data_IF_611447507793
#
_entry.id   IF_611447507793
#
_cell.length_a   1.000
_cell.length_b   1.000
_cell.length_c   1.000
_cell.angle_alpha   90.00
_cell.angle_beta   90.00
_cell.angle_gamma   90.00
#
_symmetry.space_group_name_H-M   'P 1'
#
loop_
_entity.id
_entity.type
_entity.pdbx_description
1 polymer ?
#
# COMPACT_ATOMS: atom_id res chain seq x y z
N UNK A 1 -17.17 -49.02 16.38
CA UNK A 1 -17.96 -47.94 15.49
C UNK A 1 -16.46 -46.96 16.05
N UNK A 2 -16.41 -46.13 14.91
CA UNK A 2 -15.35 -44.97 15.12
C UNK A 2 -16.17 -43.53 15.63
N UNK A 3 -16.18 -43.23 16.63
CA UNK A 3 -16.55 -41.96 16.74
C UNK A 3 -16.66 -40.80 15.73
N UNK A 4 -18.13 -39.98 15.92
CA UNK A 4 -17.83 -38.78 15.21
C UNK A 4 -16.76 -37.86 15.59
N UNK A 5 -15.95 -36.93 14.79
CA UNK A 5 -15.38 -35.65 15.12
C UNK A 5 -15.88 -34.59 15.89
N UNK A 6 -15.26 -34.49 16.82
CA UNK A 6 -15.69 -33.62 17.54
C UNK A 6 -15.65 -32.15 16.67
N UNK A 7 -17.09 -31.26 17.25
CA UNK A 7 -16.36 -29.82 16.51
C UNK A 7 -15.81 -29.17 16.29
N UNK A 8 -14.53 -29.21 17.36
CA UNK A 8 -13.40 -28.46 17.61
C UNK A 8 -12.37 -29.39 16.85
N UNK A 9 -12.31 -30.47 16.60
CA UNK A 9 -11.61 -31.17 15.42
C UNK A 9 -11.96 -30.91 13.69
N UNK A 10 -13.35 -30.73 13.55
CA UNK A 10 -14.43 -29.91 12.28
C UNK A 10 -13.64 -28.76 11.94
N UNK A 11 -13.69 -28.11 13.05
CA UNK A 11 -12.93 -26.50 13.14
C UNK A 11 -11.86 -25.94 12.67
N UNK A 12 -10.80 -27.12 13.57
CA UNK A 12 -9.20 -27.41 13.43
C UNK A 12 -9.14 -27.46 11.88
N UNK A 13 -9.87 -28.17 11.24
CA UNK A 13 -9.79 -29.06 9.85
C UNK A 13 -9.73 -28.19 8.87
N UNK A 14 -11.03 -26.81 9.14
CA UNK A 14 -11.45 -25.89 8.10
C UNK A 14 -10.37 -25.09 8.30
N UNK A 15 -9.69 -24.84 9.71
CA UNK A 15 -8.64 -23.51 9.58
C UNK A 15 -8.04 -24.18 8.80
N UNK A 16 -7.13 -24.96 9.12
CA UNK A 16 -6.17 -25.45 7.93
C UNK A 16 -6.10 -26.15 6.34
N UNK A 17 -7.54 -25.93 6.08
CA UNK A 17 -7.60 -26.10 4.25
C UNK A 17 -7.49 -24.79 3.94
N UNK A 18 -7.93 -23.62 4.87
CA UNK A 18 -8.12 -22.69 4.32
C UNK A 18 -7.01 -21.63 4.61
N UNK A 19 -5.95 -22.20 5.33
CA UNK A 19 -4.88 -21.56 5.01
C UNK A 19 -3.86 -22.34 4.23
N UNK A 20 -4.12 -23.44 3.86
CA UNK A 20 -3.57 -24.09 2.18
C UNK A 20 -4.28 -23.30 1.57
N UNK A 21 -5.98 -22.96 1.33
CA UNK A 21 -6.21 -22.06 0.42
C UNK A 21 -5.51 -20.80 -0.01
N UNK A 22 -5.09 -19.88 1.19
CA UNK A 22 -4.63 -19.02 0.99
C UNK A 22 -3.35 -18.64 0.40
N UNK A 23 -2.64 -20.27 0.68
CA UNK A 23 -1.33 -20.29 0.16
C UNK A 23 -1.08 -20.32 -1.40
N UNK A 24 -1.97 -21.11 -1.45
CA UNK A 24 -2.46 -21.76 -3.31
C UNK A 24 -2.81 -20.64 -4.00
N UNK A 25 -3.73 -19.31 -3.48
CA UNK A 25 -3.81 -18.07 -3.63
C UNK A 25 -2.86 -17.26 -3.94
N UNK A 26 -1.73 -16.99 -2.94
CA UNK A 26 -0.34 -16.57 -3.20
C UNK A 26 0.78 -17.02 -4.43
N UNK A 27 0.51 -18.47 -4.56
CA UNK A 27 1.32 -18.90 -5.42
C UNK A 27 0.82 -18.72 -7.25
N UNK A 28 -0.59 -18.55 -6.92
CA UNK A 28 -1.20 -18.36 -8.19
C UNK A 28 -1.14 -17.17 -8.51
N UNK A 29 -1.38 -16.05 -7.52
CA UNK A 29 -0.76 -14.15 -7.98
C UNK A 29 0.29 -14.31 -8.22
N UNK A 30 1.28 -15.18 -7.73
CA UNK A 30 2.69 -15.10 -7.59
C UNK A 30 2.86 -15.03 -9.33
N UNK A 31 2.56 -16.45 -9.60
CA UNK A 31 2.29 -17.14 -11.28
C UNK A 31 2.19 -15.68 -12.31
N UNK A 32 0.88 -15.04 -12.07
CA UNK A 32 0.49 -14.48 -12.84
C UNK A 32 1.26 -12.86 -12.80
N UNK A 33 1.41 -12.40 -11.88
CA UNK A 33 2.45 -11.44 -11.62
C UNK A 33 3.71 -11.57 -11.79
N UNK A 34 4.35 -11.92 -11.28
CA UNK A 34 5.79 -12.18 -11.69
C UNK A 34 6.47 -13.25 -13.01
N UNK A 35 5.38 -14.01 -12.93
CA UNK A 35 5.76 -14.86 -14.53
C UNK A 35 5.04 -14.73 -15.94
N UNK A 36 4.07 -13.54 -15.32
CA UNK A 36 3.45 -13.40 -16.69
C UNK A 36 2.58 -14.83 -17.18
N UNK A 37 2.03 -15.71 -16.39
CA UNK A 37 1.80 -16.49 -16.79
C UNK A 37 -0.01 -16.45 -17.48
N UNK A 38 -0.95 -17.16 -17.91
CA UNK A 38 -2.27 -16.41 -18.38
C UNK A 38 -2.99 -16.53 -17.67
N UNK A 39 -3.99 -16.59 -17.34
CA UNK A 39 -5.19 -16.81 -16.08
C UNK A 39 -5.83 -17.76 -16.20
N UNK A 40 -5.75 -19.03 -17.39
CA UNK A 40 -5.81 -20.38 -17.46
C UNK A 40 -5.00 -21.13 -16.64
N UNK A 41 -3.43 -20.93 -17.01
CA UNK A 41 -2.34 -21.52 -16.26
C UNK A 41 -2.46 -21.32 -14.68
N UNK A 42 -2.54 -20.14 -14.46
CA UNK A 42 -2.56 -19.41 -13.34
C UNK A 42 -3.99 -20.32 -12.25
N UNK A 43 -5.07 -20.61 -13.18
CA UNK A 43 -6.08 -21.05 -12.33
C UNK A 43 -5.86 -22.86 -11.97
N UNK A 44 -4.90 -23.59 -13.24
CA UNK A 44 -4.63 -24.84 -13.15
C UNK A 44 -3.40 -24.99 -12.29
N UNK A 45 -2.41 -24.27 -12.21
CA UNK A 45 -1.50 -24.47 -10.88
C UNK A 45 -2.39 -24.10 -10.11
N UNK A 46 -2.92 -23.52 -9.71
CA UNK A 46 -3.91 -22.91 -7.79
C UNK A 46 -4.51 -24.47 -7.95
N UNK A 47 -5.19 -25.20 -8.94
CA UNK A 47 -5.85 -26.46 -8.37
C UNK A 47 -4.79 -27.85 -7.94
N UNK A 48 -3.91 -27.73 -8.90
CA UNK A 48 -2.42 -28.88 -9.15
C UNK A 48 -1.80 -28.61 -7.80
N UNK A 49 -1.50 -27.33 -7.04
CA UNK A 49 -1.01 -27.33 -5.78
C UNK A 49 -1.99 -27.28 -4.75
N UNK A 50 -3.31 -27.25 -4.90
CA UNK A 50 -3.96 -27.06 -4.01
C UNK A 50 -4.22 -28.50 -3.34
N UNK A 51 -4.89 -29.30 -4.44
CA UNK A 51 -4.76 -30.50 -4.43
C UNK A 51 -3.79 -31.39 -3.66
N UNK A 52 -2.46 -31.17 -4.04
CA UNK A 52 -1.43 -31.70 -3.49
C UNK A 52 -1.04 -31.26 -2.28
N UNK A 53 -1.62 -29.77 -1.53
CA UNK A 53 -1.14 -29.54 -0.27
C UNK A 53 -2.22 -30.47 0.74
N UNK A 54 -3.84 -30.25 0.02
CA UNK A 54 -4.42 -31.25 0.77
C UNK A 54 -4.54 -32.81 1.19
N UNK A 55 -3.50 -33.43 -0.31
CA UNK A 55 -3.33 -34.77 -0.16
C UNK A 55 -1.55 -35.09 0.42
N UNK A 56 -1.17 -33.79 0.62
CA UNK A 56 0.28 -33.78 1.70
C UNK A 56 -0.04 -33.55 3.04
N UNK A 57 -1.48 -33.17 3.13
CA UNK A 57 -2.03 -32.92 4.86
C UNK A 57 -2.65 -33.97 5.30
N UNK A 58 -3.55 -34.56 4.29
CA UNK A 58 -3.95 -36.09 4.86
C UNK A 58 -3.05 -37.09 4.81
N UNK A 59 -2.00 -37.11 4.17
CA UNK A 59 -0.73 -38.30 4.02
C UNK A 59 -0.23 -37.87 5.64
N UNK A 60 0.08 -36.56 5.87
CA UNK A 60 0.83 -36.42 7.14
C UNK A 60 0.03 -35.98 8.36
N UNK A 61 -1.43 -36.57 8.06
CA UNK A 61 -2.23 -36.14 9.61
C UNK A 61 -1.42 -37.27 10.98
N UNK A 62 -1.75 -38.28 11.03
CA UNK A 62 -0.99 -39.36 11.87
C UNK A 62 0.93 -38.76 12.30
N UNK A 63 1.30 -38.07 11.13
CA UNK A 63 2.59 -37.18 11.65
C UNK A 63 2.51 -35.97 12.40
N UNK A 64 1.34 -35.14 11.93
CA UNK A 64 1.19 -34.04 12.96
C UNK A 64 0.73 -33.63 14.14
N UNK A 65 -0.58 -35.15 14.08
CA UNK A 65 -0.87 -35.15 15.47
C UNK A 65 0.23 -35.52 16.85
N UNK A 66 0.92 -36.65 16.16
CA UNK A 66 2.30 -36.69 16.87
C UNK A 66 3.55 -35.48 17.26
N UNK A 67 3.66 -34.80 16.38
CA UNK A 67 4.36 -33.64 16.24
C UNK A 67 3.58 -32.34 17.11
N UNK A 68 2.27 -32.59 17.24
CA UNK A 68 1.63 -31.31 17.96
C UNK A 68 1.96 -32.02 19.10
N UNK A 69 1.68 -32.94 19.37
CA UNK A 69 1.67 -33.31 20.97
C UNK A 69 2.74 -33.20 21.68
N UNK A 70 4.14 -33.83 20.56
CA UNK A 70 5.95 -32.97 21.09
C UNK A 70 5.88 -31.98 21.10
N UNK A 71 5.12 -30.68 20.15
CA UNK A 71 5.23 -29.24 20.28
C UNK A 71 4.70 -29.34 21.47
N UNK A 72 3.54 -29.18 21.70
CA UNK A 72 2.34 -28.64 22.45
C UNK A 72 3.33 -29.12 24.14
N UNK A 73 3.97 -30.34 24.08
CA UNK A 73 4.83 -30.38 25.56
C UNK A 73 6.03 -29.80 25.90
N UNK A 74 6.73 -29.10 24.50
CA UNK A 74 7.80 -28.33 24.49
C UNK A 74 7.42 -27.25 25.10
N UNK A 75 6.45 -26.87 24.80
CA UNK A 75 6.14 -25.58 24.83
C UNK A 75 5.64 -24.90 26.08
N UNK A 76 4.17 -26.14 26.82
CA UNK A 76 4.08 -26.44 28.62
C UNK A 76 4.95 -26.71 29.13
N UNK A 77 6.14 -27.27 28.65
CA UNK A 77 7.54 -27.60 29.53
C UNK A 77 8.42 -25.94 29.73
N UNK A 78 8.38 -25.44 29.13
CA UNK A 78 8.93 -23.53 29.14
C UNK A 78 7.62 -22.77 30.02
N UNK A 79 6.56 -23.40 30.18
CA UNK A 79 5.21 -22.28 31.41
C UNK A 79 5.71 -23.25 32.72
N UNK A 80 6.25 -24.23 32.56
CA UNK A 80 5.80 -25.44 34.24
C UNK A 80 7.44 -25.39 34.88
N UNK A 81 8.28 -24.27 34.24
CA UNK A 81 9.58 -23.93 35.08
C UNK A 81 9.37 -22.82 36.13
N UNK A 82 8.04 -21.90 36.13
CA UNK A 82 7.92 -20.41 36.76
C UNK A 82 6.95 -20.64 37.72
N UNK A 83 6.64 -22.32 38.84
CA UNK A 83 5.76 -21.96 40.01
C UNK A 83 6.77 -22.70 41.04
N UNK A 84 7.36 -22.15 42.40
CA UNK A 84 7.41 -23.13 43.25
C UNK A 84 7.06 -21.98 44.49
N UNK A 85 5.69 -22.36 44.76
CA UNK A 85 5.34 -22.64 46.17
C UNK A 85 6.57 -21.59 47.22
N UNK A 86 5.87 -21.32 48.23
CA UNK A 86 4.88 -20.83 49.36
C UNK A 86 4.42 -19.20 49.63
N UNK A 87 3.41 -19.26 50.80
CA UNK A 87 2.15 -19.63 50.80
C UNK A 87 1.42 -18.65 51.33
N UNK A 88 -0.11 -18.25 51.45
CA UNK A 88 -0.71 -17.97 52.43
C UNK A 88 -1.03 -16.47 51.72
N UNK A 89 -2.40 -16.11 51.19
CA UNK A 89 -3.75 -16.73 51.87
C UNK A 89 -4.98 -15.38 51.68
N UNK A 90 -5.32 -15.25 50.72
CA UNK A 90 -6.90 -14.68 50.95
C UNK A 90 -7.56 -14.45 49.57
N UNK A 91 -8.88 -15.35 49.50
CA UNK A 91 -9.68 -14.99 48.43
C UNK A 91 -10.95 -13.78 48.47
N UNK A 92 -10.83 -13.06 47.81
CA UNK A 92 -11.91 -11.94 47.29
C UNK A 92 -12.56 -12.27 46.08
N UNK A 93 -14.32 -12.46 46.07
CA UNK A 93 -14.88 -11.89 44.85
C UNK A 93 -16.10 -11.37 45.18
N UNK A 94 -16.60 -10.99 43.57
CA UNK A 94 -17.43 -10.27 43.42
C UNK A 94 -17.81 -8.67 43.35
N UNK A 95 -18.88 -8.21 42.91
CA UNK A 95 -19.31 -8.63 41.89
C UNK A 95 -19.44 -7.31 40.30
N UNK A 96 -20.16 -7.18 39.55
CA UNK A 96 -20.75 -6.59 38.35
C UNK A 96 -21.66 -5.84 38.42
N UNK A 97 -21.73 -4.78 37.66
CA UNK A 97 -22.61 -3.76 38.14
C UNK A 97 -22.50 -2.20 37.87
N UNK A 98 -23.12 -1.11 37.70
CA UNK A 98 -23.87 -1.10 36.61
C UNK A 98 -24.03 0.78 35.58
N UNK A 99 -24.68 0.76 34.10
CA UNK A 99 -24.89 2.08 34.74
C UNK A 99 -25.96 2.78 35.09
N UNK A 100 -26.11 4.00 35.55
CA UNK A 100 -26.99 4.75 34.37
C UNK A 100 -26.80 6.37 34.11
N UNK A 101 -26.77 7.11 33.17
CA UNK A 101 -27.62 7.95 32.78
C UNK A 101 -27.50 9.42 33.13
N UNK A 102 -27.59 10.39 32.32
CA UNK A 102 -27.53 11.60 32.30
C UNK A 102 -26.99 12.28 31.04
N UNK A 103 -27.58 13.42 30.30
CA UNK A 103 -28.90 14.15 30.42
C UNK A 103 -29.95 14.25 28.65
N UNK A 104 -31.16 14.83 28.74
CA UNK A 104 -31.19 15.57 27.91
C UNK A 104 -30.88 17.00 28.05
N UNK A 105 -31.11 17.47 26.87
CA UNK A 105 -31.07 19.02 27.13
C UNK A 105 -31.40 19.81 25.88
N UNK A 106 -32.95 20.31 26.42
CA UNK A 106 -33.51 21.27 25.11
C UNK A 106 -32.99 22.58 24.92
N UNK A 107 -32.81 22.74 23.37
CA UNK A 107 -32.38 24.24 23.30
C UNK A 107 -33.48 24.97 22.83
N UNK A 108 -33.88 26.38 23.69
CA UNK A 108 -35.01 27.41 22.81
C UNK A 108 -34.47 28.43 21.76
N UNK A 109 -35.05 28.46 20.85
CA UNK A 109 -35.02 29.71 19.76
C UNK A 109 -35.13 31.07 20.41
N UNK A 110 -34.02 32.15 20.64
CA UNK A 110 -34.67 33.54 21.24
C UNK A 110 -34.66 34.03 19.59
N UNK A 111 -35.89 34.40 18.91
CA UNK A 111 -36.58 35.24 17.60
C UNK A 111 -35.79 36.70 17.71
N UNK A 112 -34.89 37.14 17.00
CA UNK A 112 -34.55 38.75 17.01
C UNK A 112 -35.44 39.35 16.38
N UNK A 113 -36.19 40.02 16.39
CA UNK A 113 -36.51 40.78 15.41
C UNK A 113 -36.12 41.41 14.04
N UNK A 114 -35.96 42.04 13.23
CA UNK A 114 -35.58 43.07 12.10
C UNK A 114 -36.65 44.45 12.10
N UNK A 115 -36.42 45.35 12.34
CA UNK A 115 -37.30 46.18 12.06
C UNK A 115 -37.45 46.55 10.67
N UNK A 116 -38.25 47.16 9.44
CA UNK A 116 -38.06 47.20 8.19
C UNK A 116 -38.77 48.63 8.54
N UNK A 117 -38.31 49.52 8.03
CA UNK A 117 -38.52 51.28 8.00
C UNK A 117 -39.59 51.39 6.52
N UNK A 118 -40.89 52.15 7.13
CA UNK A 118 -41.13 52.29 6.06
C UNK A 118 -41.35 54.16 5.96
N UNK A 119 -40.51 54.72 4.68
CA UNK A 119 -40.15 56.39 4.56
C UNK A 119 -41.75 56.91 4.14
N UNK A 120 -42.62 57.70 5.20
CA UNK A 120 -43.45 58.32 4.26
C UNK A 120 -43.52 59.76 3.28
N UNK A 121 -44.06 59.67 2.60
CA UNK A 121 -44.21 60.62 1.40
C UNK A 121 -45.40 61.23 1.44
N UNK A 122 -45.56 62.41 1.94
CA UNK A 122 -46.72 63.56 2.06
C UNK A 122 -46.33 64.26 0.37
N UNK A 123 -47.69 64.39 0.13
CA UNK A 123 -47.62 65.62 -0.98
C UNK A 123 -49.08 66.28 -0.35
N UNK A 124 -49.12 67.53 -1.14
CA UNK A 124 -49.95 68.41 -0.27
C UNK A 124 -51.20 68.19 -1.98
N UNK A 125 -52.71 69.34 -1.36
CA UNK A 125 -53.62 69.40 -1.66
C UNK A 125 -53.65 70.66 -2.49
N UNK A 126 -53.75 70.77 -4.11
CA UNK A 126 -54.62 72.04 -4.41
C UNK A 126 -55.05 71.43 -5.78
N UNK A 127 -56.41 71.87 -5.84
CA UNK A 127 -57.40 72.33 -6.82
C UNK A 127 -57.92 71.64 -8.27
N UNK A 128 -58.53 70.91 -8.22
CA UNK A 128 -59.75 71.52 -9.65
C UNK A 128 -59.24 71.48 -11.01
N UNK A 129 -59.64 70.25 -11.71
CA UNK A 129 -60.38 70.80 -12.93
C UNK A 129 -60.94 69.00 -13.63
N UNK A 130 -62.35 69.33 -14.07
CA UNK A 130 -62.75 67.67 -14.74
C UNK A 130 -61.99 67.14 -15.73
N UNK A 131 -61.93 66.10 -15.24
CA UNK A 131 -60.87 65.16 -15.90
C UNK A 131 -61.25 63.91 -17.06
N UNK A 132 -62.44 63.18 -16.72
CA UNK A 132 -63.01 62.18 -17.36
C UNK A 132 -64.70 62.79 -17.20
N UNK A 133 -65.56 62.39 -17.88
CA UNK A 133 -67.11 61.99 -17.68
C UNK A 133 -67.28 60.54 -17.97
N UNK A 134 -68.01 60.18 -17.04
CA UNK A 134 -69.36 59.15 -16.79
C UNK A 134 -70.25 58.92 -17.82
N UNK A 135 -70.24 58.13 -18.52
CA UNK A 135 -71.28 57.79 -19.61
C UNK A 135 -72.66 57.06 -18.65
N UNK A 136 -72.04 55.66 -18.34
CA UNK A 136 -72.57 55.12 -17.87
C UNK A 136 -72.29 54.35 -16.18
N UNK A 137 -73.61 53.34 -15.87
CA UNK A 137 -72.92 53.00 -14.35
C UNK A 137 -73.54 51.67 -14.64
N UNK A 138 -73.13 50.42 -14.57
CA UNK A 138 -73.43 48.86 -14.45
C UNK A 138 -73.75 49.00 -12.94
N UNK A 139 -74.72 47.45 -13.37
CA UNK A 139 -75.59 46.63 -12.02
C UNK A 139 -74.35 46.63 -10.94
N UNK A 140 -73.04 46.65 -11.30
CA UNK A 140 -71.81 46.10 -10.63
C UNK A 140 -71.48 46.89 -9.92
N UNK A 141 -71.51 48.37 -10.36
CA UNK A 141 -70.79 49.08 -9.84
C UNK A 141 -70.37 50.01 -10.69
N UNK A 142 -69.70 49.41 -11.86
CA UNK A 142 -68.58 49.53 -12.96
C UNK A 142 -69.25 51.06 -13.25
N UNK A 143 -68.03 51.81 -13.59
CA UNK A 143 -68.54 53.32 -14.30
C UNK A 143 -67.84 53.04 -15.49
N UNK A 144 -68.79 53.11 -16.34
CA UNK A 144 -67.85 53.64 -18.59
C UNK A 144 -67.82 54.82 -18.29
N UNK A 145 -66.55 55.09 -18.37
CA UNK A 145 -66.18 56.51 -18.25
C UNK A 145 -65.16 57.00 -19.70
N UNK A 146 -65.56 58.15 -19.94
CA UNK A 146 -64.90 59.12 -21.36
C UNK A 146 -63.39 60.14 -20.84
N UNK A 147 -62.44 59.89 -20.83
CA UNK A 147 -61.11 60.72 -20.87
C UNK A 147 -61.31 61.85 -21.82
N UNK A 148 -60.66 62.62 -21.09
CA UNK A 148 -60.24 63.99 -22.34
C UNK A 148 -60.04 64.16 -23.57
N UNK A 149 -59.09 62.49 -23.73
CA UNK A 149 -58.62 62.99 -25.07
C UNK A 149 -59.91 61.99 -26.38
N UNK A 150 -60.90 61.74 -25.70
CA UNK A 150 -62.10 61.05 -26.37
C UNK A 150 -61.56 59.27 -26.12
N UNK A 151 -60.88 58.97 -25.58
CA UNK A 151 -61.07 57.56 -25.43
C UNK A 151 -61.65 57.07 -24.26
N UNK A 152 -62.34 55.64 -24.31
CA UNK A 152 -63.16 54.74 -23.44
C UNK A 152 -62.63 54.18 -22.16
N UNK A 153 -63.04 53.97 -21.68
CA UNK A 153 -63.06 52.80 -20.76
C UNK A 153 -63.92 52.12 -19.78
N UNK A 154 -63.54 51.35 -18.85
CA UNK A 154 -64.59 50.72 -17.80
C UNK A 154 -63.58 50.46 -16.52
N UNK A 155 -63.79 51.41 -15.65
CA UNK A 155 -63.32 51.67 -14.23
C UNK A 155 -64.19 50.95 -13.40
N UNK A 156 -63.71 49.75 -12.42
CA UNK A 156 -64.15 49.06 -11.52
C UNK A 156 -64.80 50.01 -10.32
N UNK A 157 -65.90 48.97 -9.52
CA UNK A 157 -66.43 49.93 -8.72
C UNK A 157 -65.85 49.88 -7.50
N UNK A 158 -65.63 51.07 -6.84
CA UNK A 158 -64.92 51.51 -5.79
C UNK A 158 -63.37 52.63 -5.78
N UNK A 159 -62.75 52.37 -6.92
CA UNK A 159 -61.75 53.30 -7.39
C UNK A 159 -61.88 54.91 -7.44
N UNK A 160 -61.13 55.61 -6.95
CA UNK A 160 -60.92 57.11 -6.68
C UNK A 160 -60.44 57.41 -7.97
N UNK A 161 -60.93 58.81 -8.43
CA UNK A 161 -60.77 59.58 -9.31
C UNK A 161 -59.38 59.27 -9.93
N UNK A 162 -58.23 59.49 -9.26
CA UNK A 162 -56.87 59.30 -9.34
C UNK A 162 -56.53 58.18 -9.65
N UNK A 163 -56.89 56.73 -8.85
CA UNK A 163 -56.45 55.62 -9.27
C UNK A 163 -56.81 55.38 -11.03
N UNK A 164 -58.24 56.04 -11.19
CA UNK A 164 -58.59 56.10 -13.15
C UNK A 164 -57.95 56.47 -13.84
N UNK A 165 -57.27 57.47 -13.46
CA UNK A 165 -56.30 57.84 -14.04
C UNK A 165 -54.93 57.90 -14.34
N UNK A 166 -54.20 56.77 -13.04
CA UNK A 166 -53.10 56.05 -13.25
C UNK A 166 -53.16 54.94 -14.00
N UNK A 167 -54.36 53.93 -13.65
CA UNK A 167 -54.51 52.90 -14.95
C UNK A 167 -54.31 53.00 -16.22
N UNK A 168 -55.66 54.11 -16.51
CA UNK A 168 -55.09 55.15 -18.12
C UNK A 168 -53.66 55.61 -18.58
N UNK A 169 -53.13 56.22 -17.61
CA UNK A 169 -51.71 56.39 -18.13
C UNK A 169 -50.67 55.75 -18.21
N UNK A 170 -51.20 54.62 -17.59
CA UNK A 170 -49.90 53.17 -17.01
C UNK A 170 -50.13 52.70 -18.60
N UNK A 171 -51.29 52.35 -19.04
CA UNK A 171 -51.55 51.25 -20.17
C UNK A 171 -51.32 51.81 -21.24
N UNK A 172 -51.54 53.58 -21.33
CA UNK A 172 -50.77 53.68 -22.76
C UNK A 172 -49.02 54.16 -22.79
N UNK A 173 -48.97 53.72 -21.72
CA UNK A 173 -47.10 54.13 -21.54
C UNK A 173 -46.36 52.79 -21.46
N UNK A 174 -46.56 51.19 -21.01
CA UNK A 174 -46.05 50.72 -21.00
C UNK A 174 -46.28 49.98 -22.38
N UNK A 175 -45.00 49.88 -22.69
CA UNK A 175 -44.38 48.84 -24.08
C UNK A 175 -44.62 47.37 -23.31
N UNK A 176 -45.09 46.67 -24.74
CA UNK A 176 -45.50 45.28 -24.28
C UNK A 176 -44.30 44.34 -23.94
N UNK A 177 -44.19 44.13 -22.76
CA UNK A 177 -42.90 43.38 -21.86
C UNK A 177 -42.97 42.06 -22.62
N UNK A 178 -42.01 41.52 -23.26
CA UNK A 178 -41.75 40.12 -24.02
C UNK A 178 -41.24 39.47 -22.94
N UNK A 179 -41.85 39.05 -21.95
CA UNK A 179 -41.38 37.90 -20.75
C UNK A 179 -40.54 36.73 -21.17
N UNK A 180 -40.69 36.04 -22.56
CA UNK A 180 -39.59 35.14 -23.30
C UNK A 180 -38.51 35.61 -23.57
N UNK A 181 -38.17 37.17 -24.31
CA UNK A 181 -37.13 37.72 -24.45
C UNK A 181 -36.15 37.87 -22.97
N UNK A 182 -36.99 37.88 -22.06
CA UNK A 182 -36.16 38.55 -20.79
C UNK A 182 -36.08 37.03 -20.65
N UNK A 183 -36.40 36.18 -20.11
CA UNK A 183 -36.10 34.55 -19.67
C UNK A 183 -34.69 34.03 -20.95
N UNK A 184 -34.62 34.65 -22.24
CA UNK A 184 -34.12 34.31 -22.61
C UNK A 184 -32.67 34.62 -22.72
N UNK A 185 -32.87 35.79 -22.21
CA UNK A 185 -31.58 36.83 -22.00
C UNK A 185 -31.01 36.51 -20.32
N UNK A 186 -31.66 36.24 -19.85
CA UNK A 186 -31.38 35.59 -18.05
C UNK A 186 -30.67 34.28 -19.08
N UNK A 187 -31.34 32.73 -19.26
CA UNK A 187 -30.37 31.84 -19.64
C UNK A 187 -29.61 32.00 -20.89
N UNK A 188 -29.28 33.20 -21.21
CA UNK A 188 -28.07 33.48 -22.01
C UNK A 188 -26.84 34.23 -21.80
N UNK A 189 -26.95 34.55 -20.33
CA UNK A 189 -26.01 35.45 -19.60
C UNK A 189 -25.56 33.80 -18.29
N UNK A 190 -26.08 33.00 -18.59
CA UNK A 190 -25.64 31.65 -17.48
C UNK A 190 -24.56 31.61 -18.08
N UNK A 191 -23.58 31.19 -16.84
CA UNK A 191 -22.06 30.15 -17.46
C UNK A 191 -22.62 28.90 -17.65
N UNK A 192 -22.14 27.89 -18.27
CA UNK A 192 -22.19 26.53 -18.20
C UNK A 192 -22.02 25.77 -17.20
N UNK A 193 -21.64 26.15 -16.15
CA UNK A 193 -21.90 25.58 -14.80
C UNK A 193 -23.34 26.30 -13.83
N UNK A 194 -23.47 27.62 -14.32
CA UNK A 194 -25.03 28.30 -13.66
C UNK A 194 -25.89 27.48 -14.42
N UNK A 195 -25.94 27.10 -15.67
CA UNK A 195 -26.61 26.70 -16.36
C UNK A 195 -27.17 25.40 -15.79
N UNK A 196 -26.14 24.20 -15.84
CA UNK A 196 -26.11 23.03 -15.41
C UNK A 196 -26.68 23.28 -14.90
N UNK A 197 -26.64 24.00 -13.24
CA UNK A 197 -27.19 23.51 -12.52
C UNK A 197 -28.52 24.31 -12.26
N UNK A 198 -29.08 24.80 -13.02
CA UNK A 198 -30.24 25.69 -12.77
C UNK A 198 -31.20 24.35 -13.73
N UNK A 199 -30.87 23.80 -14.55
CA UNK A 199 -31.96 22.62 -15.45
C UNK A 199 -31.36 21.72 -14.37
N UNK A 200 -30.91 21.23 -13.39
CA UNK A 200 -30.43 20.17 -12.68
C UNK A 200 -31.19 20.68 -11.36
N UNK A 201 -31.92 21.79 -11.01
CA UNK A 201 -32.14 22.39 -9.62
C UNK A 201 -31.11 21.95 -8.69
N UNK A 202 -29.89 22.43 -8.83
CA UNK A 202 -29.09 22.43 -8.03
C UNK A 202 -28.79 23.52 -7.65
N UNK A 203 -28.03 23.90 -6.18
CA UNK A 203 -28.19 24.91 -5.60
C UNK A 203 -26.68 25.51 -4.99
N UNK A 204 -25.55 25.57 -5.42
CA UNK A 204 -24.31 26.38 -4.88
C UNK A 204 -24.50 27.15 -4.02
N UNK A 205 -23.74 26.98 -2.78
CA UNK A 205 -23.95 27.60 -1.68
C UNK A 205 -21.82 27.50 -1.41
N UNK A 206 -21.36 28.98 -1.66
CA UNK A 206 -20.07 29.03 -1.22
C UNK A 206 -19.38 29.20 0.21
N UNK A 207 -19.16 28.23 0.96
CA UNK A 207 -18.53 28.56 2.10
C UNK A 207 -17.55 28.81 2.96
N UNK A 208 -17.45 30.07 3.33
CA UNK A 208 -15.86 30.55 3.60
C UNK A 208 -15.48 30.34 5.18
N UNK A 209 -14.87 29.45 5.27
CA UNK A 209 -14.12 28.85 6.86
C UNK A 209 -13.80 30.33 7.43
N UNK A 210 -14.22 30.51 9.01
CA UNK A 210 -13.94 31.69 10.02
C UNK A 210 -12.83 30.57 10.87
N UNK A 211 -12.25 30.08 10.81
CA UNK A 211 -11.29 28.85 11.42
C UNK A 211 -10.23 29.35 11.74
N UNK A 212 -9.55 30.29 12.54
CA UNK A 212 -8.62 30.90 13.13
C UNK A 212 -7.48 29.48 13.89
N UNK A 213 -6.91 28.84 13.35
CA UNK A 213 -6.36 27.73 13.19
C UNK A 213 -4.61 28.17 14.26
N UNK A 214 -4.30 27.80 15.37
CA UNK A 214 -2.94 28.30 16.36
C UNK A 214 -1.95 27.75 15.55
N UNK A 215 -2.08 26.75 14.17
CA UNK A 215 -1.05 26.18 13.60
C UNK A 215 -0.84 26.89 12.01
N UNK A 216 -0.01 27.25 11.68
CA UNK A 216 -0.19 27.60 10.24
C UNK A 216 -0.38 26.68 9.07
N UNK A 217 -1.24 27.16 8.26
CA UNK A 217 -1.59 26.13 7.20
C UNK A 217 -0.76 26.13 5.77
N UNK A 218 -0.45 25.00 5.25
CA UNK A 218 0.33 24.83 4.00
C UNK A 218 -0.23 25.29 2.78
N UNK A 219 -1.14 24.44 2.60
CA UNK A 219 -2.57 24.36 1.47
C UNK A 219 -3.71 24.15 1.72
N UNK A 220 -4.42 25.03 0.92
CA UNK A 220 -5.77 24.26 0.88
C UNK A 220 -6.26 23.60 0.09
N UNK A 221 -7.67 22.55 0.31
CA UNK A 221 -7.85 21.84 -0.74
C UNK A 221 -9.67 21.76 -0.79
N UNK A 222 -10.30 21.91 -1.87
CA UNK A 222 -11.66 22.34 -2.24
C UNK A 222 -12.15 20.89 -2.11
N UNK A 223 -13.14 20.88 -0.79
CA UNK A 223 -14.38 20.09 -0.81
C UNK A 223 -15.83 20.46 -0.97
N UNK A 224 -16.68 19.44 -1.21
CA UNK A 224 -17.81 19.60 -1.52
C UNK A 224 -18.97 18.33 -1.04
N UNK A 225 -19.75 19.29 0.02
CA UNK A 225 -20.87 18.35 0.83
C UNK A 225 -22.10 18.23 0.07
N UNK A 226 -22.69 17.85 0.01
CA UNK A 226 -24.33 17.44 -1.23
C UNK A 226 -25.18 16.92 -0.54
N UNK A 227 -26.19 18.24 -0.17
CA UNK A 227 -27.33 17.84 0.55
C UNK A 227 -28.83 18.06 -0.19
N UNK A 228 -29.50 16.58 -0.91
CA UNK A 228 -30.28 16.34 -1.60
C UNK A 228 -31.52 16.68 -0.61
N UNK A 229 -32.38 18.05 -1.08
CA UNK A 229 -33.66 18.51 -0.11
C UNK A 229 -35.13 17.94 -0.34
N UNK A 230 -35.82 17.87 0.40
CA UNK A 230 -36.97 16.81 0.84
C UNK A 230 -38.03 17.84 -0.58
N UNK A 231 -37.78 19.23 -0.76
CA UNK A 231 -38.18 19.43 -1.93
C UNK A 231 -38.01 19.20 -3.31
N UNK A 232 -36.94 18.03 -3.81
CA UNK A 232 -36.20 17.91 -4.74
C UNK A 232 -35.19 18.60 -5.56
N UNK A 233 -34.93 19.80 -4.73
CA UNK A 233 -33.83 20.23 -5.08
C UNK A 233 -32.84 19.83 -4.17
N UNK A 234 -31.07 20.10 -4.88
CA UNK A 234 -29.81 19.28 -4.18
C UNK A 234 -28.96 20.55 -3.69
N UNK A 235 -29.05 20.72 -2.95
CA UNK A 235 -27.44 22.02 -2.37
C UNK A 235 -26.34 21.35 -2.35
N UNK A 236 -25.28 22.33 -2.80
CA UNK A 236 -23.86 21.62 -3.04
C UNK A 236 -23.45 22.84 -2.32
N UNK A 237 -22.68 22.13 -1.07
CA UNK A 237 -22.25 23.18 -0.18
C UNK A 237 -20.56 23.17 -0.48
N UNK A 238 -19.74 24.03 -1.08
CA UNK A 238 -18.36 24.08 -1.51
C UNK A 238 -17.88 25.38 -0.62
N UNK A 239 -16.74 24.23 0.14
CA UNK A 239 -15.96 24.78 1.33
C UNK A 239 -14.48 24.66 0.45
N UNK A 240 -13.51 25.67 1.58
CA UNK A 240 -11.77 25.05 1.17
C UNK A 240 -11.26 24.58 2.48
N UNK A 241 -10.78 23.25 2.81
CA UNK A 241 -10.26 22.99 4.00
C UNK A 241 -9.18 23.02 4.03
N UNK A 242 -8.10 23.94 5.11
CA UNK A 242 -6.77 23.82 5.28
C UNK A 242 -6.53 22.55 5.61
N UNK A 243 -4.74 22.19 5.09
CA UNK A 243 -4.21 20.71 5.48
C UNK A 243 -3.04 20.65 5.75
N UNK A 244 -2.42 20.05 6.22
CA UNK A 244 -0.94 19.70 5.75
C UNK A 244 -0.45 18.61 4.41
N UNK A 245 0.89 18.23 4.51
CA UNK A 245 0.91 17.82 3.30
C UNK A 245 2.21 17.25 4.35
N UNK A 246 2.02 15.92 3.70
CA UNK A 246 3.84 15.13 4.31
C UNK A 246 4.76 14.80 3.22
N UNK A 247 5.78 14.66 3.49
CA UNK A 247 6.97 14.38 2.38
C UNK A 247 6.78 13.48 1.32
N UNK A 248 5.49 12.24 1.90
CA UNK A 248 5.54 11.39 1.16
C UNK A 248 4.54 11.74 0.07
N UNK A 249 3.49 12.56 0.31
CA UNK A 249 2.36 12.82 -0.27
C UNK A 249 0.99 12.67 0.52
N UNK A 250 1.03 12.49 1.47
CA UNK A 250 0.09 11.96 2.50
C UNK A 250 -0.92 13.30 2.98
N UNK A 251 -2.02 13.53 2.62
CA UNK A 251 -2.78 14.69 3.34
C UNK A 251 -3.38 14.80 4.35
N UNK A 252 -3.14 15.46 5.03
CA UNK A 252 -3.58 15.41 6.51
C UNK A 252 -4.63 17.02 6.72
N UNK A 253 -5.86 16.47 7.38
CA UNK A 253 -6.50 17.39 7.55
C UNK A 253 -6.40 18.33 8.68
N UNK A 254 -6.44 19.48 9.16
CA UNK A 254 -5.80 20.35 10.73
C UNK A 254 -6.95 19.44 11.51
N UNK A 255 -8.49 19.19 11.19
CA UNK A 255 -9.38 18.68 12.72
C UNK A 255 -8.77 17.19 13.05
N UNK A 256 -7.89 16.59 12.25
CA UNK A 256 -7.14 14.98 12.27
C UNK A 256 -5.78 15.34 12.84
N UNK A 257 -5.30 16.77 12.86
CA UNK A 257 -4.10 17.33 13.38
C UNK A 257 -4.41 17.28 14.99
N UNK A 258 -5.24 17.75 15.21
CA UNK A 258 -5.56 18.10 16.56
C UNK A 258 -5.95 16.98 17.42
N UNK A 259 -6.47 16.11 17.05
CA UNK A 259 -7.09 14.60 17.37
C UNK A 259 -5.50 13.64 17.43
N UNK A 260 -4.66 13.88 16.59
CA UNK A 260 -3.33 13.10 16.57
C UNK A 260 -2.52 13.51 17.60
N UNK A 261 -2.18 14.84 17.66
CA UNK A 261 -1.45 15.83 18.95
C UNK A 261 -2.57 15.51 20.15
N UNK A 262 -3.45 15.29 20.45
CA UNK A 262 -4.25 14.86 21.44
C UNK A 262 -3.67 13.51 21.93
N UNK A 263 -3.74 12.33 20.89
CA UNK A 263 -3.20 11.15 20.97
C UNK A 263 -1.82 11.04 21.12
N UNK A 264 -1.42 11.89 20.70
CA UNK A 264 0.21 11.57 20.79
C UNK A 264 0.34 12.21 22.86
N UNK A 265 -0.12 13.20 22.86
CA UNK A 265 -0.12 13.69 24.45
C UNK A 265 -0.45 12.73 25.42
N UNK A 266 -1.55 12.11 25.71
CA UNK A 266 -2.03 11.19 26.26
C UNK A 266 -0.95 9.97 25.85
N UNK A 267 -0.60 9.28 24.93
CA UNK A 267 0.12 8.52 25.33
C UNK A 267 1.78 8.63 24.59
N UNK A 268 2.05 9.72 25.09
CA UNK A 268 3.79 10.12 24.91
C UNK A 268 4.72 9.16 25.24
N UNK A 269 4.32 9.01 26.35
CA UNK A 269 5.58 7.82 26.85
C UNK A 269 5.62 6.40 26.10
N UNK A 270 4.71 6.03 26.06
CA UNK A 270 4.56 5.17 25.18
C UNK A 270 5.05 4.79 23.68
N UNK A 271 4.55 6.19 22.68
CA UNK A 271 5.24 6.78 21.66
C UNK A 271 6.15 6.24 21.06
N UNK A 272 7.25 7.85 22.43
CA UNK A 272 8.33 7.69 22.49
C UNK A 272 9.00 6.61 22.48
N UNK A 273 8.60 5.38 23.10
CA UNK A 273 9.46 4.24 23.39
C UNK A 273 9.20 3.36 22.17
N UNK A 274 8.09 3.46 21.40
CA UNK A 274 8.00 2.47 20.24
C UNK A 274 8.55 3.25 19.47
N UNK A 275 8.91 4.58 18.91
CA UNK A 275 9.42 5.28 17.91
C UNK A 275 10.90 5.23 18.24
N UNK A 276 11.42 4.68 19.67
CA UNK A 276 13.13 4.62 19.64
C UNK A 276 13.13 3.14 19.39
N UNK A 277 12.41 2.32 19.90
CA UNK A 277 12.24 0.83 19.46
C UNK A 277 12.75 0.26 17.64
N UNK A 278 11.21 1.59 17.50
CA UNK A 278 11.76 1.17 15.88
C UNK A 278 13.05 1.63 15.05
N UNK A 279 13.42 2.87 15.29
CA UNK A 279 14.54 3.13 15.22
C UNK A 279 15.89 2.28 15.77
N UNK A 280 15.84 1.78 17.07
CA UNK A 280 17.08 0.34 17.02
C UNK A 280 17.10 -0.57 16.08
N UNK A 281 15.89 -1.35 16.05
CA UNK A 281 15.87 -2.30 14.92
C UNK A 281 16.10 -2.01 13.49
N UNK A 282 15.57 -0.81 12.85
CA UNK A 282 15.98 -0.05 11.72
C UNK A 282 17.76 0.29 10.98
N UNK A 283 18.01 0.69 12.73
CA UNK A 283 20.12 0.73 12.37
C UNK A 283 20.42 -0.76 12.60
N UNK A 284 19.65 -1.77 13.54
CA UNK A 284 20.26 -3.01 13.81
C UNK A 284 20.23 -3.62 12.38
N UNK A 285 19.18 -3.55 11.61
CA UNK A 285 19.05 -4.35 10.39
C UNK A 285 19.51 -3.33 9.12
N UNK A 286 20.44 -2.04 8.86
CA UNK A 286 21.01 -1.63 8.33
C UNK A 286 22.72 -2.07 8.33
N UNK A 287 22.68 -2.42 9.76
CA UNK A 287 24.45 -3.21 9.75
C UNK A 287 24.26 -4.32 9.90
N UNK A 288 23.12 -5.30 9.75
CA UNK A 288 22.78 -6.43 9.34
C UNK A 288 22.96 -6.51 7.61
N UNK A 289 22.58 -6.01 6.27
CA UNK A 289 22.71 -5.52 5.20
C UNK A 289 24.25 -5.20 5.00
N UNK A 290 25.15 -4.20 5.49
CA UNK A 290 26.24 -4.02 5.72
C UNK A 290 27.26 -4.79 6.23
N UNK A 291 27.12 -5.88 7.11
CA UNK A 291 27.54 -6.79 7.65
C UNK A 291 27.41 -8.03 6.15
N UNK A 292 26.42 -8.50 5.97
CA UNK A 292 26.25 -9.28 4.55
C UNK A 292 27.13 -8.75 3.51
N UNK A 293 26.98 -7.75 3.06
CA UNK A 293 27.45 -7.43 2.06
C UNK A 293 29.16 -7.09 2.06
N UNK A 294 29.84 -6.70 3.26
CA UNK A 294 31.12 -6.78 3.57
C UNK A 294 31.62 -8.20 3.43
N UNK A 295 31.02 -9.48 4.22
CA UNK A 295 31.19 -10.74 4.02
C UNK A 295 31.21 -11.07 3.09
N UNK A 296 30.39 -10.78 2.08
CA UNK A 296 30.40 -11.24 0.70
C UNK A 296 31.62 -11.21 -0.32
N UNK A 297 31.92 -9.48 0.05
CA UNK A 297 33.13 -9.02 -0.40
C UNK A 297 34.28 -10.13 -0.24
N UNK A 298 34.40 -10.09 0.94
CA UNK A 298 35.84 -11.25 1.30
C UNK A 298 35.67 -11.91 1.11
N UNK A 299 34.19 -12.99 0.57
CA UNK A 299 34.15 -14.66 0.27
C UNK A 299 35.48 -14.35 -1.60
N UNK A 300 34.07 -13.28 -2.17
CA UNK A 300 34.46 -13.36 -3.85
C UNK A 300 36.14 -12.88 -3.95
N UNK A 301 36.67 -12.08 -2.71
CA UNK A 301 37.86 -11.62 -2.53
C UNK A 301 38.96 -12.96 -2.53
N UNK A 302 38.66 -13.24 -1.27
CA UNK A 302 39.06 -14.66 -1.05
C UNK A 302 39.22 -15.88 -2.68
N UNK A 303 37.98 -15.84 -2.67
CA UNK A 303 38.27 -16.83 -4.13
C UNK A 303 38.81 -16.54 -5.53
N UNK A 304 38.82 -15.06 -5.48
CA UNK A 304 39.49 -14.95 -6.43
C UNK A 304 41.01 -14.98 -6.36
N UNK A 305 41.53 -14.97 -5.09
CA UNK A 305 42.88 -14.98 -4.40
C UNK A 305 43.22 -16.45 -4.76
N UNK A 306 42.26 -17.08 -4.21
CA UNK A 306 42.77 -18.71 -4.79
C UNK A 306 42.96 -19.15 -5.88
N UNK A 307 41.61 -18.86 -6.99
CA UNK A 307 42.09 -18.98 -8.10
C UNK A 307 43.41 -18.31 -8.80
N UNK A 308 43.66 -17.17 -8.45
CA UNK A 308 44.65 -16.86 -9.10
C UNK A 308 45.99 -17.86 -8.46
N UNK A 309 45.69 -17.66 -6.92
CA UNK A 309 47.23 -19.08 -6.54
C UNK A 309 47.24 -20.13 -7.54
N UNK A 310 46.06 -20.89 -7.66
CA UNK A 310 45.71 -22.41 -8.24
C UNK A 310 45.98 -21.90 -9.68
N UNK A 311 45.56 -21.04 -10.41
CA UNK A 311 45.31 -20.87 -12.08
C UNK A 311 46.16 -19.94 -12.88
N UNK A 312 47.25 -19.13 -12.18
CA UNK A 312 47.83 -17.88 -13.13
C UNK A 312 48.69 -18.77 -13.43
N UNK A 313 49.56 -19.66 -13.15
CA UNK A 313 50.26 -20.26 -14.21
C UNK A 313 49.88 -21.50 -15.18
N UNK A 314 48.81 -21.37 -15.54
CA UNK A 314 48.40 -22.17 -16.05
C UNK A 314 47.11 -21.57 -17.26
N UNK A 315 46.91 -20.31 -17.58
CA UNK A 315 46.19 -19.52 -18.12
C UNK A 315 46.68 -18.28 -18.17
N UNK A 316 46.39 -17.12 -19.80
CA UNK A 316 46.76 -16.10 -19.81
C UNK A 316 46.01 -15.40 -18.73
N UNK A 317 46.18 -13.68 -18.69
CA UNK A 317 45.75 -13.14 -17.82
C UNK A 317 44.71 -12.93 -18.10
N UNK A 318 43.72 -12.63 -19.32
CA UNK A 318 42.54 -12.59 -19.50
C UNK A 318 41.51 -13.65 -19.72
N UNK A 319 41.87 -14.83 -19.66
CA UNK A 319 40.91 -16.08 -19.02
C UNK A 319 40.98 -16.26 -17.42
N UNK A 320 42.20 -15.42 -17.15
CA UNK A 320 42.34 -15.64 -15.35
C UNK A 320 41.11 -14.80 -15.17
N UNK A 321 41.16 -13.40 -15.57
CA UNK A 321 39.69 -12.49 -15.16
C UNK A 321 38.34 -12.95 -16.00
N UNK A 322 38.36 -13.60 -16.76
CA UNK A 322 37.22 -14.46 -16.83
C UNK A 322 36.85 -15.72 -16.03
N UNK A 323 37.95 -15.99 -15.27
CA UNK A 323 37.59 -17.05 -14.49
C UNK A 323 37.14 -16.46 -13.11
N UNK A 324 37.53 -15.34 -12.64
CA UNK A 324 37.26 -14.78 -11.52
C UNK A 324 35.93 -14.05 -11.47
N UNK A 325 35.67 -13.44 -13.18
CA UNK A 325 33.99 -13.25 -13.42
C UNK A 325 33.02 -14.45 -12.89
N UNK A 326 33.39 -15.35 -13.26
CA UNK A 326 32.64 -16.62 -13.08
C UNK A 326 32.80 -16.93 -11.69
N UNK A 327 33.59 -16.76 -11.28
CA UNK A 327 33.89 -17.20 -9.95
C UNK A 327 32.72 -15.90 -9.00
N UNK A 328 33.07 -14.77 -9.30
CA UNK A 328 31.84 -13.67 -8.71
C UNK A 328 30.52 -14.14 -9.30
N UNK A 329 30.06 -14.34 -10.20
CA UNK A 329 28.62 -14.62 -10.89
C UNK A 329 28.17 -15.68 -9.53
N UNK A 330 29.19 -16.48 -9.60
CA UNK A 330 28.95 -18.38 -9.11
C UNK A 330 28.52 -17.75 -7.34
N UNK A 331 28.70 -17.15 -6.29
CA UNK A 331 28.65 -16.46 -5.25
C UNK A 331 27.27 -15.73 -5.39
N UNK A 332 26.68 -15.33 -6.39
CA UNK A 332 25.63 -14.75 -6.59
C UNK A 332 24.52 -15.73 -7.29
N UNK A 333 24.26 -16.15 -8.20
CA UNK A 333 23.77 -16.78 -8.95
C UNK A 333 24.58 -18.13 -9.27
N UNK A 334 23.74 -19.56 -8.27
CA UNK A 334 24.33 -21.29 -8.64
C UNK A 334 24.47 -21.99 -10.28
N UNK A 335 23.26 -21.27 -10.53
CA UNK A 335 23.27 -21.72 -11.80
C UNK A 335 23.93 -20.04 -12.93
N UNK A 336 24.62 -19.47 -13.04
CA UNK A 336 24.82 -18.35 -13.67
C UNK A 336 25.46 -18.88 -15.12
N UNK A 337 24.84 -17.83 -15.89
CA UNK A 337 25.35 -17.88 -17.37
C UNK A 337 27.01 -18.03 -17.48
N UNK A 338 27.68 -18.95 -17.50
CA UNK A 338 29.48 -18.59 -17.52
C UNK A 338 30.33 -18.48 -18.72
N UNK A 339 31.11 -18.17 -18.27
CA UNK A 339 31.93 -18.26 -19.68
C UNK A 339 33.03 -19.03 -19.98
N UNK A 340 33.10 -19.49 -20.89
CA UNK A 340 34.19 -20.74 -21.12
C UNK A 340 35.49 -20.24 -21.09
N UNK A 341 36.52 -20.80 -20.37
CA UNK A 341 38.05 -20.68 -19.90
C UNK A 341 38.89 -21.44 -20.91
N UNK A 342 39.72 -20.24 -21.29
CA UNK A 342 40.86 -21.41 -22.23
C UNK A 342 42.14 -21.66 -21.17
N UNK A 343 42.92 -23.33 -21.12
CA UNK A 343 44.43 -23.37 -20.44
C UNK A 343 45.17 -23.00 -21.61
N UNK A 344 46.63 -22.67 -21.23
CA UNK A 344 48.01 -22.66 -21.96
C UNK A 344 47.62 -24.44 -22.44
N UNK A 345 48.45 -24.26 -23.65
CA UNK A 345 48.82 -25.68 -24.47
C UNK A 345 49.26 -26.57 -24.14
N UNK A 346 50.45 -26.15 -22.74
CA UNK A 346 51.07 -26.75 -21.82
C UNK A 346 50.75 -26.75 -20.63
N UNK A 347 49.45 -26.31 -19.81
CA UNK A 347 49.40 -26.08 -18.84
C UNK A 347 49.75 -27.79 -17.60
N UNK A 348 49.90 -28.68 -17.96
CA UNK A 348 49.67 -30.24 -17.56
C UNK A 348 49.00 -30.12 -16.24
N UNK A 349 47.70 -29.68 -16.29
CA UNK A 349 46.49 -30.35 -15.21
C UNK A 349 46.10 -31.53 -15.73
N UNK A 350 45.44 -31.58 -15.14
CA UNK A 350 44.56 -33.16 -15.59
C UNK A 350 43.20 -32.56 -15.24
N UNK A 351 42.24 -33.60 -15.66
CA UNK A 351 40.93 -33.53 -15.31
C UNK A 351 40.46 -33.72 -13.81
N UNK A 352 40.79 -33.80 -12.99
CA UNK A 352 41.10 -33.98 -11.69
C UNK A 352 41.29 -32.78 -10.76
N UNK A 353 42.22 -32.65 -11.71
CA UNK A 353 42.66 -31.07 -11.10
C UNK A 353 41.67 -29.67 -11.16
N UNK A 354 40.69 -30.16 -11.85
CA UNK A 354 39.43 -29.19 -12.80
C UNK A 354 38.39 -28.88 -12.06
N UNK A 355 38.24 -30.65 -11.54
CA UNK A 355 37.11 -30.93 -10.69
C UNK A 355 37.81 -30.73 -9.73
N UNK A 356 39.01 -30.47 -8.41
CA UNK A 356 38.82 -30.37 -7.60
C UNK A 356 38.91 -28.81 -7.23
N UNK A 357 39.50 -27.65 -8.21
CA UNK A 357 38.99 -26.50 -7.98
C UNK A 357 37.78 -26.24 -8.45
N UNK A 358 37.19 -26.61 -8.94
CA UNK A 358 35.77 -26.77 -8.89
C UNK A 358 34.87 -26.93 -7.36
N UNK A 359 35.34 -28.13 -7.15
CA UNK A 359 34.76 -28.98 -5.60
C UNK A 359 35.01 -28.00 -4.54
N UNK A 360 36.36 -27.68 -4.58
CA UNK A 360 36.72 -26.44 -3.41
C UNK A 360 35.81 -25.35 -3.28
N UNK A 361 36.12 -25.00 -4.45
CA UNK A 361 35.33 -22.94 -4.57
C UNK A 361 33.40 -23.36 -4.05
N UNK A 362 33.06 -24.56 -5.10
CA UNK A 362 31.94 -24.85 -4.56
C UNK A 362 31.38 -25.03 -3.25
N UNK A 363 32.29 -25.84 -2.46
CA UNK A 363 31.94 -26.32 -1.03
C UNK A 363 31.92 -25.59 -0.35
N UNK A 364 32.64 -24.38 -0.54
CA UNK A 364 32.62 -23.64 -0.17
C UNK A 364 32.09 -22.18 0.04
N UNK A 365 31.20 -22.43 -1.23
CA UNK A 365 30.20 -21.62 -1.54
C UNK A 365 28.75 -22.76 -1.32
N UNK A 366 29.10 -23.93 -0.16
CA UNK A 366 28.23 -25.28 0.34
C UNK A 366 26.99 -25.20 -1.16
N UNK A 367 27.19 -25.45 -2.04
CA UNK A 367 26.66 -26.07 -3.02
C UNK A 367 26.62 -27.29 -3.40
N UNK A 368 25.76 -28.19 -4.08
CA UNK A 368 25.20 -29.32 -4.20
C UNK A 368 26.70 -29.36 -5.40
N UNK A 369 26.63 -30.87 -5.36
CA UNK A 369 27.49 -31.68 -6.27
C UNK A 369 27.22 -31.43 -8.13
N UNK A 370 25.89 -31.61 -8.38
CA UNK A 370 25.63 -31.26 -9.98
C UNK A 370 25.50 -29.96 -10.48
N UNK A 371 25.62 -28.98 -9.33
CA UNK A 371 25.69 -27.64 -9.45
C UNK A 371 27.29 -27.42 -9.65
N UNK A 372 28.32 -27.84 -9.48
CA UNK A 372 29.32 -28.14 -9.53
C UNK A 372 29.73 -28.38 -10.51
N UNK A 373 29.35 -29.80 -10.83
CA UNK A 373 29.37 -30.29 -12.01
C UNK A 373 29.17 -29.76 -13.17
N UNK A 374 28.04 -28.82 -12.98
CA UNK A 374 27.47 -27.83 -14.05
C UNK A 374 28.96 -26.88 -14.44
N UNK A 375 28.79 -26.32 -13.48
CA UNK A 375 29.88 -25.20 -13.00
C UNK A 375 31.64 -25.98 -13.97
N UNK A 376 32.14 -26.91 -13.62
CA UNK A 376 32.98 -27.43 -14.12
C UNK A 376 33.40 -27.78 -15.57
N UNK A 377 31.84 -28.15 -16.14
CA UNK A 377 31.63 -28.76 -17.63
C UNK A 377 31.17 -27.50 -18.15
N UNK A 378 30.42 -26.18 -18.15
CA UNK A 378 30.69 -24.69 -18.31
C UNK A 378 31.94 -23.85 -18.63
N UNK A 379 32.61 -23.74 -17.51
CA UNK A 379 33.96 -22.97 -17.17
C UNK A 379 34.82 -23.97 -18.37
N UNK A 380 35.00 -24.63 -17.64
CA UNK A 380 36.21 -25.73 -18.40
C UNK A 380 35.57 -26.62 -19.52
N UNK A 381 35.26 -25.82 -20.52
CA UNK A 381 34.07 -26.56 -21.78
C UNK A 381 35.31 -27.36 -22.28
N UNK A 382 36.57 -27.36 -22.88
CA UNK A 382 37.04 -28.08 -23.82
C UNK A 382 37.40 -29.38 -23.10
N UNK A 383 38.37 -29.39 -22.24
CA UNK A 383 38.41 -30.75 -21.50
C UNK A 383 36.68 -31.60 -21.13
N UNK A 384 36.03 -30.72 -20.84
CA UNK A 384 34.74 -31.58 -20.82
C UNK A 384 33.56 -31.73 -21.63
N UNK A 385 33.60 -31.01 -22.44
CA UNK A 385 32.48 -31.43 -23.90
C UNK A 385 31.67 -32.54 -23.74
N UNK A 386 32.71 -33.83 -23.96
CA UNK A 386 31.95 -34.89 -24.39
C UNK A 386 31.34 -35.24 -22.99
N UNK A 387 31.31 -35.56 -22.09
CA UNK A 387 31.22 -35.83 -20.55
C UNK A 387 30.14 -35.38 -20.10
N UNK A 388 29.02 -36.48 -20.02
CA UNK A 388 27.68 -36.05 -19.07
C UNK A 388 28.18 -35.44 -17.49
N UNK A 389 27.08 -34.41 -16.87
CA UNK A 389 26.83 -33.66 -16.04
C UNK A 389 27.09 -34.86 -14.81
N UNK A 390 26.08 -35.88 -14.95
CA UNK A 390 26.03 -36.39 -13.65
C UNK A 390 27.75 -37.96 -13.63
N UNK A 391 28.40 -37.81 -15.41
CA UNK A 391 29.59 -38.48 -14.84
C UNK A 391 30.67 -37.90 -14.27
N UNK A 392 30.74 -36.38 -14.74
CA UNK A 392 31.50 -35.67 -13.70
C UNK A 392 30.55 -35.03 -12.12
N UNK A 393 30.03 -35.25 -11.84
CA UNK A 393 29.39 -35.49 -10.55
C UNK A 393 29.85 -36.01 -10.10
N UNK A 394 30.02 -37.74 -10.26
CA UNK A 394 29.77 -38.60 -9.60
C UNK A 394 31.56 -39.39 -9.31
N UNK A 395 32.18 -38.05 -9.76
CA UNK A 395 33.76 -37.99 -10.27
C UNK A 395 34.69 -37.00 -9.06
N UNK A 396 33.40 -35.93 -8.84
CA UNK A 396 34.04 -34.49 -8.46
C UNK A 396 35.49 -34.75 -7.25
N UNK A 397 35.47 -35.85 -6.41
CA UNK A 397 35.99 -36.30 -5.55
C UNK A 397 37.14 -37.48 -5.83
N UNK A 398 37.36 -37.62 -7.18
CA UNK A 398 38.12 -38.84 -7.56
C UNK A 398 39.61 -37.69 -7.60
N UNK A 399 40.71 -38.60 -6.49
CA UNK A 399 42.26 -38.08 -6.64
C UNK A 399 42.82 -38.85 -7.34
N UNK A 400 44.19 -38.32 -7.87
CA UNK A 400 45.28 -39.24 -8.19
C UNK A 400 46.47 -38.41 -7.03
N UNK A 401 46.77 -38.91 -6.23
CA UNK A 401 47.68 -38.12 -5.43
C UNK A 401 48.81 -37.42 -5.82
N UNK A 402 49.37 -38.89 -6.74
CA UNK A 402 51.45 -38.72 -7.22
C UNK A 402 51.35 -37.45 -8.35
N UNK A 403 49.54 -37.24 -8.71
CA UNK A 403 49.78 -36.21 -9.54
C UNK A 403 48.89 -35.12 -9.98
N UNK A 404 48.26 -35.41 -8.48
CA UNK A 404 46.96 -33.98 -8.69
C UNK A 404 47.95 -32.56 -8.38
N UNK A 405 47.74 -31.31 -8.64
CA UNK A 405 48.64 -30.17 -9.03
C UNK A 405 47.52 -28.93 -7.88
N UNK A 406 46.46 -29.47 -8.26
CA UNK A 406 45.44 -29.19 -7.10
C UNK A 406 44.90 -29.98 -6.38
N UNK A 407 45.20 -29.89 -4.83
CA UNK A 407 44.33 -30.35 -4.06
C UNK A 407 43.30 -30.48 -4.02
N UNK A 408 42.41 -31.79 -3.67
CA UNK A 408 41.72 -31.41 -3.36
C UNK A 408 40.80 -31.51 -1.43
N UNK A 409 40.19 -30.39 -1.37
CA UNK A 409 40.21 -30.01 0.37
C UNK A 409 38.73 -29.93 0.71
N UNK A 410 38.51 -30.83 1.90
CA UNK A 410 37.20 -30.42 2.75
C UNK A 410 36.78 -28.94 2.74
N UNK A 411 35.58 -28.92 3.44
CA UNK A 411 35.06 -27.74 3.69
C UNK A 411 35.45 -26.77 5.18
N UNK A 412 35.99 -27.42 5.94
CA UNK A 412 36.59 -27.11 6.85
C UNK A 412 37.95 -27.00 6.80
N UNK A 413 38.85 -27.77 5.54
CA UNK A 413 40.12 -26.92 4.86
C UNK A 413 40.01 -25.26 4.01
N UNK A 414 38.92 -25.60 3.73
CA UNK A 414 38.40 -24.31 2.73
C UNK A 414 38.09 -22.61 4.04
N UNK A 415 37.45 -23.26 4.87
CA UNK A 415 36.69 -22.36 5.80
C UNK A 415 38.62 -21.88 6.59
N UNK A 416 39.03 -22.78 6.95
CA UNK A 416 40.49 -22.55 7.60
C UNK A 416 41.69 -21.90 6.77
N UNK A 417 41.40 -21.65 5.17
CA UNK A 417 42.45 -21.14 4.71
C UNK A 417 41.70 -20.09 4.23
N UNK A 418 40.26 -19.77 4.26
CA UNK A 418 39.49 -18.07 4.28
C UNK A 418 39.94 -17.48 5.75
N UNK A 419 39.80 -17.82 6.26
CA UNK A 419 40.44 -17.31 7.97
C UNK A 419 41.86 -17.23 7.80
N UNK A 420 42.85 -18.15 7.32
CA UNK A 420 43.91 -16.95 7.10
C UNK A 420 44.37 -16.02 6.48
N UNK A 421 43.32 -16.12 4.91
CA UNK A 421 43.33 -15.20 4.08
C UNK A 421 42.50 -14.30 4.82
N UNK A 422 41.66 -13.97 5.48
CA UNK A 422 41.19 -12.80 6.31
C UNK A 422 42.04 -11.78 6.69
N UNK A 423 42.76 -12.52 7.54
CA UNK A 423 43.60 -12.27 8.41
C UNK A 423 44.93 -11.93 7.86
N UNK A 424 45.73 -12.61 6.74
CA UNK A 424 47.31 -11.80 6.42
C UNK A 424 46.97 -12.06 4.80
N UNK A 425 45.78 -11.83 3.96
CA UNK A 425 45.38 -11.49 2.91
C UNK A 425 46.30 -12.38 1.66
N UNK A 426 46.95 -13.69 2.39
CA UNK A 426 47.42 -14.56 1.23
C UNK A 426 47.29 -15.35 1.37
N UNK A 427 47.19 -16.75 0.41
CA UNK A 427 46.80 -18.17 0.06
C UNK A 427 48.46 -18.77 0.64
N UNK A 428 47.91 -19.74 1.70
CA UNK A 428 48.82 -20.57 2.20
C UNK A 428 48.12 -21.94 2.42
N UNK A 429 48.26 -23.21 1.68
CA UNK A 429 48.11 -24.69 1.77
C UNK A 429 48.34 -24.99 2.99
N UNK A 430 49.62 -24.85 3.56
CA UNK A 430 50.37 -25.40 5.06
C UNK A 430 49.59 -25.15 5.72
N UNK A 431 48.33 -24.49 5.91
CA UNK A 431 47.38 -24.19 6.84
C UNK A 431 46.98 -25.42 7.33
N UNK A 432 46.34 -26.23 6.39
CA UNK A 432 45.14 -27.20 5.73
C UNK A 432 46.43 -28.70 5.84
N UNK A 433 47.32 -28.92 5.47
CA UNK A 433 47.70 -29.79 5.64
C UNK A 433 48.09 -30.80 6.56
N UNK A 434 47.75 -30.26 7.81
CA UNK A 434 47.89 -30.95 9.14
C UNK A 434 46.38 -31.37 9.77
N UNK A 435 45.13 -30.61 8.98
CA UNK A 435 44.12 -30.58 9.34
C UNK A 435 43.07 -31.91 9.15
N UNK A 436 43.50 -32.60 7.99
CA UNK A 436 43.63 -34.06 6.95
C UNK A 436 43.78 -35.20 8.10
N UNK A 437 44.58 -35.53 8.60
CA UNK A 437 44.76 -36.49 9.10
C UNK A 437 43.73 -37.20 10.42
N UNK A 438 42.79 -36.23 10.86
CA UNK A 438 42.63 -36.67 11.84
C UNK A 438 40.66 -37.72 11.57
N UNK A 439 40.33 -38.93 11.66
CA UNK A 439 39.68 -39.76 11.31
C UNK A 439 39.80 -40.50 9.53
N UNK A 440 41.11 -42.06 9.97
CA UNK A 440 40.75 -42.89 9.34
C UNK A 440 39.75 -43.79 10.18
#
# INVERSE_FOLDING_TARGET
MKNAPSRDTIILWSAVIAGIGLLALLVRHAAIYRFGTDTFTGNVLFGVIFILLVGLYLGFQSVIEDFSRAVSNFFRRKEAVVIAETTSGEQIAVPAMSEPQQMDYRSEATTTDCEVLEDDVEFSNDLNEHHYQVIDIMDDGTRHIRFADGSEGYASAGLSDEEILFEHEYQNNCPDFDEDAIFQDFISGLTEQEKYDYENNIKRVKIESNEEYEYGCFASVPERNIIDNHDGTTTIEEYESSVFITANGDVIFLHQLDEMIKFYNEHKETTEKIITQKKECDEAYEELLRNEELYNTEQVTFICAYITYTMQGFMESHELDKLHLNARLWTKKPLADFNAVKLRKKHQLSKEDLKHLGYNIGKFLRLKGPVIATFVKTVFYEPFSNLQIQSINSKLTDTNPDKDKIPLLSREQMDALFEHFKRYKTINLKVVENKGKSKK
#
